data_IF_418801526293
#
_entry.id   IF_418801526293
#
_cell.length_a   1.000
_cell.length_b   1.000
_cell.length_c   1.000
_cell.angle_alpha   90.00
_cell.angle_beta   90.00
_cell.angle_gamma   90.00
#
_symmetry.space_group_name_H-M   'P 1'
#
loop_
_entity.id
_entity.type
_entity.pdbx_description
1 polymer ?
#
# COMPACT_ATOMS: atom_id res chain seq x y z
N UNK A 1 2.15 -8.33 -2.00
CA UNK A 1 2.78 -7.01 -1.97
C UNK A 1 2.69 -7.02 -3.42
N UNK A 2 2.67 -5.28 -3.89
CA UNK A 2 3.00 -5.63 -5.28
C UNK A 2 4.44 -5.33 -5.81
N UNK A 3 4.57 -4.09 -4.84
CA UNK A 3 6.40 -3.36 -4.95
C UNK A 3 6.52 -3.44 -3.26
N UNK A 4 8.27 -3.46 -3.46
CA UNK A 4 9.06 -3.59 -1.69
C UNK A 4 8.84 -1.93 -1.30
N UNK A 5 8.45 -1.72 0.15
CA UNK A 5 8.66 -0.68 0.63
C UNK A 5 8.81 -0.90 2.13
N UNK A 6 9.41 0.14 2.85
CA UNK A 6 9.80 0.23 4.07
C UNK A 6 9.01 1.65 4.68
N UNK A 7 9.03 2.00 6.13
CA UNK A 7 7.70 3.22 6.52
C UNK A 7 6.80 3.41 5.59
N UNK A 8 6.12 2.41 5.53
CA UNK A 8 4.48 2.18 4.95
C UNK A 8 3.55 2.52 6.06
N UNK A 9 2.49 2.72 6.21
CA UNK A 9 1.68 3.09 7.25
C UNK A 9 1.10 2.07 6.41
N UNK A 10 0.12 1.35 7.37
CA UNK A 10 -0.92 -0.31 7.43
C UNK A 10 -1.87 -0.26 8.20
N UNK A 11 -3.35 -0.72 7.83
CA UNK A 11 -4.45 -0.42 8.51
C UNK A 11 -5.19 -1.37 8.13
N UNK A 12 -6.26 -2.00 8.58
CA UNK A 12 -7.08 -3.11 8.19
C UNK A 12 -8.64 -2.14 8.53
N UNK A 13 -9.05 -2.76 7.58
CA UNK A 13 -10.51 -2.19 7.26
C UNK A 13 -11.70 -2.99 6.57
N UNK A 14 -12.90 -2.92 6.73
CA UNK A 14 -13.65 -4.09 6.46
C UNK A 14 -13.28 -5.56 5.63
N UNK A 15 -12.53 -6.09 6.46
CA UNK A 15 -11.88 -7.55 5.74
C UNK A 15 -10.69 -7.53 5.24
N UNK A 16 -10.54 -6.11 5.01
CA UNK A 16 -9.05 -5.49 4.03
C UNK A 16 -7.94 -5.22 4.42
N UNK A 17 -6.73 -5.40 3.75
CA UNK A 17 -5.64 -5.12 4.67
C UNK A 17 -5.16 -3.65 3.30
N UNK A 18 -5.05 -2.44 3.86
CA UNK A 18 -4.12 -1.33 3.00
C UNK A 18 -2.61 -1.29 3.58
N UNK A 19 -2.17 -1.00 2.49
CA UNK A 19 -0.76 -0.27 2.65
C UNK A 19 -0.36 1.05 2.41
N UNK A 20 -0.15 2.23 2.90
CA UNK A 20 -0.10 3.81 2.39
C UNK A 20 1.20 3.79 2.45
N UNK A 21 1.89 4.71 0.78
CA UNK A 21 2.59 5.02 1.19
C UNK A 21 4.02 4.36 1.08
N UNK A 22 5.44 4.88 2.09
CA UNK A 22 6.60 4.32 1.91
C UNK A 22 7.55 4.49 0.96
N UNK A 23 8.55 3.71 1.53
CA UNK A 23 10.24 3.56 0.50
C UNK A 23 10.21 2.24 -0.23
N UNK A 24 10.29 2.45 -1.15
CA UNK A 24 10.55 1.05 -2.05
C UNK A 24 12.41 0.93 -2.47
N UNK A 25 13.29 1.84 -2.02
CA UNK A 25 14.14 1.85 -2.09
C UNK A 25 15.11 2.83 -3.21
N UNK A 26 14.00 3.07 -3.84
CA UNK A 26 14.78 4.58 -4.91
C UNK A 26 13.70 5.80 -4.93
N UNK A 27 12.47 5.64 -4.74
CA UNK A 27 11.16 6.62 -4.33
C UNK A 27 10.44 6.65 -3.06
N UNK A 28 10.15 7.69 -2.52
CA UNK A 28 8.32 8.20 -1.01
C UNK A 28 7.74 7.44 -2.35
N UNK A 29 6.51 6.73 -1.97
CA UNK A 29 5.47 6.32 -2.51
C UNK A 29 4.46 7.29 -2.38
N UNK A 30 3.40 7.19 -3.62
CA UNK A 30 1.97 8.01 -3.25
C UNK A 30 1.29 6.79 -3.68
N UNK A 31 1.44 5.56 -3.66
CA UNK A 31 0.61 4.02 -4.31
C UNK A 31 0.05 3.54 -3.06
N UNK A 32 -0.80 3.29 -3.12
CA UNK A 32 -1.96 2.87 -1.93
C UNK A 32 -1.79 1.36 -2.81
N UNK A 33 -1.62 0.07 -1.30
CA UNK A 33 -2.09 -1.09 -1.91
C UNK A 33 -3.39 -1.77 -1.24
N UNK A 34 -4.42 -2.73 -1.34
CA UNK A 34 -5.29 -3.07 -0.93
C UNK A 34 -4.79 -4.70 -0.83
N UNK A 35 -5.15 -5.62 0.32
CA UNK A 35 -4.98 -7.29 0.33
C UNK A 35 -6.51 -7.36 0.75
N UNK A 36 -6.90 -8.69 -0.38
CA UNK A 36 -7.74 -8.66 -0.23
C UNK A 36 -7.62 -10.46 0.09
N UNK A 37 -7.78 -10.76 1.58
CA UNK A 37 -7.51 -12.27 1.73
C UNK A 37 -8.49 -12.90 1.08
N UNK A 38 -9.96 -12.98 0.92
CA UNK A 38 -10.23 -14.49 0.05
C UNK A 38 -9.77 -14.47 -0.93
N UNK A 39 -9.21 -13.62 -2.08
CA UNK A 39 -8.58 -13.90 -3.35
C UNK A 39 -7.38 -14.32 -3.12
N UNK A 40 -6.72 -14.35 -1.79
CA UNK A 40 -5.13 -13.94 -1.58
C UNK A 40 -4.83 -13.01 -2.87
N UNK A 41 -4.68 -11.97 -2.83
CA UNK A 41 -4.00 -10.51 -4.19
C UNK A 41 -4.37 -9.35 -3.65
N UNK A 42 -3.18 -8.53 -4.16
CA UNK A 42 -2.82 -7.33 -3.99
C UNK A 42 -3.27 -6.43 -4.95
N UNK A 43 -3.85 -5.43 -4.26
CA UNK A 43 -4.43 -4.80 -5.61
C UNK A 43 -4.32 -3.48 -5.38
N UNK A 44 -3.55 -2.72 -6.15
CA UNK A 44 -3.50 -0.86 -6.42
C UNK A 44 -4.44 -0.09 -6.37
N UNK A 45 -5.06 0.58 -5.55
CA UNK A 45 -6.03 1.29 -5.28
C UNK A 45 -6.03 3.24 -5.79
N UNK A 46 -6.59 4.15 -5.64
CA UNK A 46 -6.29 5.07 -5.77
C UNK A 46 -5.19 5.79 -4.74
N UNK A 47 -4.28 6.59 -5.02
CA UNK A 47 -2.83 7.16 -4.81
C UNK A 47 -3.43 8.38 -4.17
N UNK A 48 -2.37 8.55 -3.08
CA UNK A 48 -2.49 9.78 -2.59
C UNK A 48 -2.18 11.55 -3.23
N UNK A 49 -2.41 12.24 -2.88
CA UNK A 49 -2.30 13.75 -3.57
C UNK A 49 -0.53 14.19 -3.42
N UNK A 50 0.03 13.22 -2.76
CA UNK A 50 1.30 13.36 -2.26
C UNK A 50 1.97 12.43 -2.02
N UNK A 51 3.17 12.08 -2.15
CA UNK A 51 4.41 11.15 -1.62
C UNK A 51 4.35 10.92 -0.53
N UNK A 52 4.31 9.92 1.08
CA UNK A 52 4.70 9.99 1.93
C UNK A 52 5.12 8.81 2.54
N UNK A 53 6.02 8.37 3.76
CA UNK A 53 6.67 7.74 4.20
C UNK A 53 6.80 7.74 6.19
#
# INVERSE_FOLDING_TARGET
>A
MIQRRSDAAACAMNGKMYIVGGYNGENVLQTIEMYIPEMDIWTEIAHMNSPRS
#
